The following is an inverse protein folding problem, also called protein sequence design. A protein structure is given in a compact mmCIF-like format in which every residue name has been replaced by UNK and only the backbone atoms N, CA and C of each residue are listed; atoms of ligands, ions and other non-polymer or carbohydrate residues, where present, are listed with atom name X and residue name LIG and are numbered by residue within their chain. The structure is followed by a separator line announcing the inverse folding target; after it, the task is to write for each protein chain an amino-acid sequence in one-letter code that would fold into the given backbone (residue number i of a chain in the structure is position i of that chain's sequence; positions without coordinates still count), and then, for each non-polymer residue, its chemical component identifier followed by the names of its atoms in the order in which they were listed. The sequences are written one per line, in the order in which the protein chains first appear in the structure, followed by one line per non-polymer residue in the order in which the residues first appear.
data_IF_497031161605
#
_entry.id   IF_497031161605
#
_cell.length_a   1.000
_cell.length_b   1.000
_cell.length_c   1.000
_cell.angle_alpha   90.00
_cell.angle_beta   90.00
_cell.angle_gamma   90.00
#
_symmetry.space_group_name_H-M   'P 1'
#
loop_
_entity.id
_entity.type
_entity.pdbx_description
1 polymer ?
#
# COMPACT_ATOMS: atom_id res chain seq x y z
N UNK A 1 -28.26 7.89 17.27
CA UNK A 1 -27.69 6.37 16.83
C UNK A 1 -26.00 6.41 16.26
N UNK A 2 -25.09 6.14 17.38
CA UNK A 2 -23.52 6.45 16.66
C UNK A 2 -23.44 5.68 16.44
N UNK A 3 -23.23 4.78 14.78
CA UNK A 3 -22.94 3.93 14.24
C UNK A 3 -21.59 4.32 14.76
N UNK A 4 -21.00 2.56 15.21
CA UNK A 4 -19.44 2.22 15.86
C UNK A 4 -18.78 2.13 14.49
N UNK A 5 -17.32 2.94 13.78
CA UNK A 5 -16.59 2.93 12.49
C UNK A 5 -16.35 1.64 12.76
N UNK A 6 -15.46 1.15 13.86
CA UNK A 6 -15.05 -0.22 13.89
C UNK A 6 -15.63 -1.44 13.09
N UNK A 7 -16.80 -1.59 12.88
CA UNK A 7 -17.90 -2.38 11.86
C UNK A 7 -17.45 -2.25 10.16
N UNK A 8 -17.20 -0.88 10.10
CA UNK A 8 -17.58 -0.60 8.29
C UNK A 8 -15.92 -0.89 8.14
N UNK A 9 -14.94 -0.96 9.08
CA UNK A 9 -13.35 -1.09 8.68
C UNK A 9 -12.91 -2.96 8.49
N UNK A 10 -13.53 -3.42 9.19
CA UNK A 10 -13.47 -4.70 9.47
C UNK A 10 -13.92 -5.40 7.84
N UNK A 11 -14.63 -4.90 6.90
CA UNK A 11 -15.10 -5.30 6.14
C UNK A 11 -14.21 -5.43 4.42
N UNK A 12 -13.13 -4.10 4.39
CA UNK A 12 -11.79 -4.04 3.64
C UNK A 12 -10.72 -4.76 3.75
N UNK A 13 -10.59 -5.81 4.10
CA UNK A 13 -9.07 -6.36 4.58
C UNK A 13 -9.31 -7.85 4.13
N UNK A 14 -9.74 -7.61 2.75
CA UNK A 14 -9.26 -8.90 2.17
C UNK A 14 -7.89 -9.37 2.05
N UNK A 15 -6.76 -9.72 2.76
CA UNK A 15 -5.97 -9.98 2.69
C UNK A 15 -5.77 -11.22 1.29
N UNK A 16 -4.96 -10.95 -0.08
CA UNK A 16 -4.69 -11.93 -0.50
C UNK A 16 -3.77 -12.72 0.08
N UNK A 17 -3.93 -13.73 0.63
CA UNK A 17 -3.15 -15.03 1.51
C UNK A 17 -2.82 -15.50 -0.05
N UNK A 18 -1.95 -15.92 -0.91
CA UNK A 18 -1.35 -16.69 -1.54
C UNK A 18 -1.07 -17.81 -0.72
N UNK A 19 -1.65 -18.94 -0.49
CA UNK A 19 -1.62 -20.30 -0.03
C UNK A 19 -0.48 -21.16 -0.56
N UNK A 20 0.72 -20.64 0.08
CA UNK A 20 1.67 -21.88 -0.25
C UNK A 20 1.57 -23.30 0.45
N UNK A 21 1.09 -24.26 0.04
CA UNK A 21 0.74 -25.66 0.86
C UNK A 21 2.24 -25.92 0.79
N UNK A 22 2.42 -26.15 1.78
CA UNK A 22 3.85 -26.95 1.85
C UNK A 22 3.78 -27.54 3.34
N UNK A 23 4.02 -29.46 3.17
CA UNK A 23 3.35 -30.29 4.00
C UNK A 23 4.37 -30.27 5.22
N UNK A 24 3.68 -30.11 6.30
CA UNK A 24 4.79 -30.38 7.93
C UNK A 24 5.91 -31.57 7.78
N UNK A 25 6.57 -31.85 8.84
CA UNK A 25 7.42 -32.53 9.09
C UNK A 25 7.40 -32.43 10.33
N UNK A 26 6.87 -33.29 11.43
CA UNK A 26 7.26 -33.15 13.10
C UNK A 26 8.96 -33.56 12.92
N UNK A 27 9.68 -32.90 13.77
CA UNK A 27 10.36 -33.23 14.75
C UNK A 27 11.20 -32.54 16.36
N UNK A 28 10.81 -32.76 17.67
CA UNK A 28 12.26 -32.87 18.31
C UNK A 28 12.45 -31.34 18.98
N UNK A 29 11.78 -31.88 20.35
CA UNK A 29 12.35 -30.70 21.10
C UNK A 29 13.42 -30.28 21.60
N UNK A 30 14.23 -28.83 21.55
CA UNK A 30 15.75 -28.86 22.53
C UNK A 30 15.37 -27.50 22.76
N UNK A 31 15.46 -27.24 24.56
CA UNK A 31 15.24 -25.67 25.06
C UNK A 31 17.04 -25.37 25.34
N UNK A 32 17.00 -23.98 24.52
CA UNK A 32 18.34 -23.30 24.95
C UNK A 32 18.32 -21.85 24.69
N UNK A 33 18.28 -20.95 25.43
CA UNK A 33 18.14 -19.73 24.94
C UNK A 33 19.90 -19.28 24.13
N UNK A 34 19.46 -18.55 22.77
CA UNK A 34 20.94 -18.05 22.88
C UNK A 34 20.08 -16.43 21.80
N UNK A 35 20.40 -15.69 22.08
CA UNK A 35 20.04 -14.24 21.95
C UNK A 35 20.76 -14.09 19.88
N UNK A 36 19.90 -14.22 18.86
CA UNK A 36 20.48 -14.32 17.46
C UNK A 36 20.47 -13.17 17.21
N UNK A 37 21.65 -12.47 16.85
CA UNK A 37 22.61 -11.71 16.21
C UNK A 37 21.22 -11.39 14.94
N UNK A 38 21.65 -9.99 14.29
CA UNK A 38 20.91 -9.41 13.40
C UNK A 38 21.57 -10.10 12.12
N UNK A 39 20.44 -11.25 11.54
CA UNK A 39 20.19 -11.88 10.29
C UNK A 39 20.23 -10.49 9.49
N UNK A 40 21.89 -10.02 8.53
CA UNK A 40 22.08 -9.66 7.46
C UNK A 40 20.98 -10.54 6.35
N UNK A 41 20.04 -10.03 6.08
CA UNK A 41 19.25 -10.35 5.47
C UNK A 41 20.14 -9.90 3.61
N UNK A 42 19.88 -11.25 2.71
CA UNK A 42 21.00 -11.11 1.89
C UNK A 42 20.38 -10.29 0.88
N UNK A 43 20.67 -9.36 -0.25
CA UNK A 43 20.46 -8.64 -1.52
C UNK A 43 19.00 -9.45 -1.71
N UNK A 44 17.67 -9.20 -2.15
CA UNK A 44 17.00 -10.05 -3.27
C UNK A 44 17.21 -9.72 -4.44
N UNK A 45 18.26 -10.98 -4.96
CA UNK A 45 18.85 -10.54 -5.84
C UNK A 45 18.61 -11.62 -6.94
N UNK A 46 17.30 -11.49 -7.78
CA UNK A 46 16.87 -12.62 -8.97
C UNK A 46 15.38 -12.74 -8.82
N UNK A 47 14.75 -12.06 -8.68
CA UNK A 47 13.08 -12.54 -9.26
C UNK A 47 13.92 -12.54 -10.63
N UNK A 48 12.74 -13.65 -11.17
CA UNK A 48 13.01 -14.29 -12.60
C UNK A 48 12.06 -13.36 -13.45
N UNK A 49 12.85 -12.40 -14.42
CA UNK A 49 12.36 -11.82 -14.86
C UNK A 49 10.96 -12.40 -15.89
N UNK A 50 11.31 -13.31 -16.37
CA UNK A 50 9.94 -14.30 -17.21
C UNK A 50 8.71 -14.77 -15.54
N UNK A 51 8.85 -13.79 -15.14
CA UNK A 51 7.34 -14.18 -13.88
C UNK A 51 6.79 -13.09 -13.88
N UNK A 52 7.02 -11.76 -14.02
CA UNK A 52 6.17 -10.38 -14.01
C UNK A 52 5.60 -10.97 -15.54
N UNK A 53 5.88 -11.08 -16.58
CA UNK A 53 4.98 -10.81 -17.55
C UNK A 53 3.60 -12.25 -17.56
N UNK A 54 3.76 -13.05 -16.45
CA UNK A 54 2.83 -14.07 -16.21
C UNK A 54 1.71 -13.23 -15.22
N UNK A 55 2.71 -13.39 -14.48
CA UNK A 55 1.46 -12.63 -13.36
C UNK A 55 1.28 -11.47 -13.53
N UNK A 56 1.52 -10.40 -14.73
CA UNK A 56 0.89 -9.02 -14.84
C UNK A 56 -0.49 -9.94 -16.35
N UNK A 57 -0.55 -10.83 -16.44
CA UNK A 57 -1.13 -11.55 -17.83
C UNK A 57 -2.51 -12.37 -16.57
N UNK A 58 -1.98 -12.67 -15.82
CA UNK A 58 -3.18 -12.86 -14.23
C UNK A 58 -3.86 -12.25 -14.02
N UNK A 59 -3.23 -11.09 -13.61
CA UNK A 59 -3.83 -10.45 -12.56
C UNK A 59 -4.68 -9.51 -13.71
N UNK A 60 -4.71 -8.97 -15.01
CA UNK A 60 -5.23 -8.18 -15.68
C UNK A 60 -5.92 -9.21 -16.27
N UNK A 61 -6.49 -10.18 -16.46
CA UNK A 61 -7.48 -11.07 -16.97
C UNK A 61 -8.05 -11.44 -16.09
N UNK A 62 -8.01 -11.41 -14.91
CA UNK A 62 -8.80 -11.32 -13.45
C UNK A 62 -9.55 -10.18 -13.04
N UNK A 63 -9.26 -9.04 -12.81
CA UNK A 63 -8.95 -7.95 -12.44
C UNK A 63 -9.03 -6.12 -12.96
N UNK A 64 -8.91 -6.53 -14.07
CA UNK A 64 -8.46 -5.21 -15.02
C UNK A 64 -9.79 -5.14 -16.18
N UNK A 65 -10.85 -4.10 -15.87
CA UNK A 65 -11.85 -4.70 -16.89
C UNK A 65 -11.55 -3.48 -18.11
N UNK A 66 -12.07 -3.47 -19.08
CA UNK A 66 -12.20 -2.78 -20.48
C UNK A 66 -11.21 -1.05 -20.44
N UNK A 67 -12.35 -0.41 -19.39
CA UNK A 67 -11.64 0.87 -19.21
C UNK A 67 -10.90 1.21 -18.13
N UNK A 68 -9.71 -0.03 -17.66
CA UNK A 68 -8.75 0.50 -17.02
C UNK A 68 -9.23 0.40 -14.98
N UNK A 69 -10.26 0.22 -15.25
CA UNK A 69 -11.08 -0.09 -13.56
C UNK A 69 -10.58 -1.86 -13.15
N UNK A 70 -9.66 -1.53 -11.92
CA UNK A 70 -9.35 -2.69 -11.26
C UNK A 70 -10.76 -2.73 -10.34
N UNK A 71 -11.36 -4.64 -10.22
CA UNK A 71 -12.04 -4.64 -9.51
C UNK A 71 -11.85 -5.37 -8.58
N UNK A 72 -12.61 -5.69 -7.53
CA UNK A 72 -12.43 -6.35 -5.91
C UNK A 72 -13.61 -7.49 -6.13
N UNK A 73 -13.22 -8.72 -6.99
CA UNK A 73 -13.92 -9.69 -7.06
C UNK A 73 -14.93 -10.25 -6.15
N UNK A 74 -13.71 -10.17 -4.55
CA UNK A 74 -14.56 -10.46 -3.39
C UNK A 74 -15.13 -9.97 -2.60
N UNK A 75 -15.27 -8.66 -3.35
CA UNK A 75 -16.21 -7.13 -2.67
C UNK A 75 -17.28 -6.62 -3.52
N UNK A 76 -17.76 -7.47 -4.02
CA UNK A 76 -19.43 -6.80 -5.02
C UNK A 76 -18.91 -5.76 -6.21
N UNK A 77 -17.41 -6.13 -6.13
CA UNK A 77 -16.86 -5.77 -7.80
C UNK A 77 -16.26 -4.18 -7.52
N UNK A 78 -16.12 -3.61 -6.31
CA UNK A 78 -15.37 -2.25 -6.00
C UNK A 78 -14.50 -2.25 -6.24
N UNK A 79 -13.65 -1.12 -6.44
CA UNK A 79 -12.31 -0.59 -6.36
C UNK A 79 -11.75 0.15 -5.36
N UNK A 80 -10.68 -0.16 -5.39
CA UNK A 80 -9.67 0.57 -4.25
C UNK A 80 -8.72 1.28 -5.09
N UNK A 81 -8.48 2.16 -4.43
CA UNK A 81 -6.84 3.02 -4.89
C UNK A 81 -5.66 1.94 -4.60
N UNK A 82 -5.72 1.03 -3.52
CA UNK A 82 -4.48 -0.38 -4.03
C UNK A 82 -4.74 -0.92 -4.92
N UNK A 83 -5.76 -1.50 -5.50
CA UNK A 83 -5.90 -2.33 -6.44
C UNK A 83 -5.15 -1.61 -7.65
N UNK A 84 -5.34 -0.25 -8.24
CA UNK A 84 -5.46 0.38 -9.17
C UNK A 84 -3.76 0.35 -8.98
N UNK A 85 -3.23 0.83 -8.09
CA UNK A 85 -1.73 1.19 -7.35
C UNK A 85 -1.17 -0.13 -8.06
N UNK A 86 -1.60 -1.18 -7.40
CA UNK A 86 -1.48 -2.67 -8.04
C UNK A 86 -0.84 -2.97 -9.41
N UNK A 87 -2.13 -2.39 -10.36
CA UNK A 87 -1.98 -2.51 -11.57
C UNK A 87 -1.76 -1.58 -12.35
N UNK A 88 -0.73 -0.32 -11.78
CA UNK A 88 -0.19 0.42 -12.30
C UNK A 88 0.93 -0.02 -12.22
N UNK A 89 1.98 -0.42 -11.05
CA UNK A 89 3.32 -1.00 -10.94
C UNK A 89 3.27 -2.61 -12.02
N UNK A 90 2.38 -3.25 -11.77
CA UNK A 90 2.55 -4.48 -12.26
C UNK A 90 2.56 -4.04 -14.14
N UNK A 91 1.39 -3.44 -14.78
CA UNK A 91 1.48 -2.85 -15.71
C UNK A 91 2.86 -2.16 -16.30
N UNK A 92 3.59 -1.20 -15.73
CA UNK A 92 4.31 -0.72 -15.79
C UNK A 92 5.91 -1.31 -16.38
N UNK A 93 5.68 -2.19 -14.88
CA UNK A 93 6.84 -2.95 -15.06
C UNK A 93 6.49 -4.57 -15.94
N UNK A 94 6.07 -4.66 -16.71
CA UNK A 94 6.09 -5.58 -17.75
C UNK A 94 5.66 -4.93 -19.18
N UNK A 95 5.25 -3.60 -18.84
CA UNK A 95 5.67 -2.93 -20.25
C UNK A 95 4.19 -2.68 -20.82
N UNK A 96 3.24 -2.75 -20.36
CA UNK A 96 2.15 -3.04 -20.99
C UNK A 96 1.51 -1.80 -20.72
N UNK A 97 2.05 -0.76 -22.09
CA UNK A 97 1.53 0.93 -21.90
C UNK A 97 0.36 1.07 -22.22
N UNK A 98 -0.26 0.20 -23.28
CA UNK A 98 -2.21 0.19 -23.38
C UNK A 98 -2.62 0.65 -22.27
N UNK A 99 -2.28 -1.01 -21.14
CA UNK A 99 -3.20 -1.15 -19.81
C UNK A 99 -2.88 0.04 -18.76
N UNK A 100 -1.65 0.59 -18.90
CA UNK A 100 -1.02 1.50 -17.79
C UNK A 100 -1.80 3.01 -18.20
N UNK A 101 -2.05 3.14 -19.51
CA UNK A 101 -3.01 4.42 -19.50
C UNK A 101 -4.30 4.25 -19.34
N UNK A 102 -4.51 3.44 -19.47
CA UNK A 102 -6.25 3.06 -19.26
C UNK A 102 -6.43 3.22 -17.80
N UNK A 103 -5.54 2.32 -17.11
CA UNK A 103 -5.61 2.39 -15.52
C UNK A 103 -5.81 3.28 -15.05
N UNK A 104 -4.65 4.26 -15.54
CA UNK A 104 -4.42 5.74 -15.00
C UNK A 104 -5.43 6.77 -15.21
N UNK A 105 -6.06 6.84 -16.83
CA UNK A 105 -6.90 7.59 -17.25
C UNK A 105 -8.22 7.32 -16.28
N UNK A 106 -8.63 6.20 -15.92
CA UNK A 106 -9.80 5.98 -15.20
C UNK A 106 -9.51 5.81 -13.56
N UNK A 107 -8.35 5.90 -13.20
CA UNK A 107 -7.83 6.48 -11.44
C UNK A 107 -8.09 7.78 -11.44
N UNK A 108 -7.59 8.85 -12.53
CA UNK A 108 -7.58 10.29 -12.64
C UNK A 108 -8.88 10.43 -12.56
N UNK A 109 -9.99 9.92 -13.80
CA UNK A 109 -11.26 10.88 -13.90
C UNK A 109 -11.89 10.40 -12.75
N UNK A 110 -11.87 9.32 -11.91
CA UNK A 110 -13.10 8.66 -10.88
C UNK A 110 -12.54 8.83 -9.18
N UNK A 111 -11.12 9.21 -9.25
CA UNK A 111 -10.99 8.59 -7.67
C UNK A 111 -9.83 10.51 -7.21
N UNK A 112 -9.28 11.16 -8.02
CA UNK A 112 -9.55 12.16 -7.71
C UNK A 112 -9.85 12.98 -6.89
N UNK A 113 -9.41 14.17 -5.96
CA UNK A 113 -9.78 14.76 -5.04
C UNK A 113 -9.65 16.06 -5.35
N UNK A 114 -10.30 16.94 -5.07
CA UNK A 114 -10.08 18.65 -5.80
C UNK A 114 -9.35 19.07 -4.59
N UNK A 115 -8.84 18.45 -3.37
CA UNK A 115 -8.34 19.25 -2.24
C UNK A 115 -7.10 19.05 -2.22
N UNK A 116 -6.85 18.12 -2.60
CA UNK A 116 -4.55 18.04 -2.53
C UNK A 116 -4.56 16.56 -3.80
N UNK A 117 -3.53 16.56 -3.99
CA UNK A 117 -2.93 15.32 -5.24
C UNK A 117 -3.64 13.78 -4.73
N UNK A 118 -3.99 13.80 -3.78
CA UNK A 118 -4.29 12.14 -3.26
C UNK A 118 -5.56 11.60 -4.00
N UNK A 119 -5.84 10.29 -4.16
CA UNK A 119 -6.91 9.94 -4.18
C UNK A 119 -7.77 9.46 -3.34
N UNK A 120 -9.22 9.46 -3.77
CA UNK A 120 -10.92 9.04 -2.94
C UNK A 120 -10.68 7.41 -2.99
N UNK A 121 -10.17 6.81 -1.65
CA UNK A 121 -10.19 5.27 -1.53
C UNK A 121 -10.76 4.41 -2.29
N UNK A 122 -12.11 4.65 -2.68
CA UNK A 122 -12.90 3.42 -2.92
C UNK A 122 -13.81 4.03 -4.34
N UNK A 123 -14.33 3.26 -5.02
CA UNK A 123 -15.76 3.48 -5.93
C UNK A 123 -16.20 2.17 -5.49
N UNK A 124 -17.75 2.07 -5.36
CA UNK A 124 -18.62 1.44 -5.44
C UNK A 124 -19.71 1.44 -6.49
N UNK A 125 -19.41 0.75 -7.53
CA UNK A 125 -20.45 0.67 -8.55
C UNK A 125 -22.10 1.04 -8.20
N UNK A 126 -22.05 0.20 -6.95
CA UNK A 126 -23.66 -0.11 -6.72
C UNK A 126 -24.09 0.73 -5.67
N UNK A 127 -22.98 2.26 -5.34
CA UNK A 127 -23.63 2.83 -4.42
C UNK A 127 -24.29 3.70 -5.10
N UNK A 128 -25.14 4.60 -4.51
CA UNK A 128 -26.05 5.90 -4.95
C UNK A 128 -25.20 7.02 -5.22
N UNK A 129 -24.17 7.46 -4.42
CA UNK A 129 -22.48 8.57 -4.66
C UNK A 129 -21.79 7.12 -4.92
N UNK A 130 -21.02 6.62 -6.28
CA UNK A 130 -20.23 5.78 -6.26
C UNK A 130 -18.83 6.13 -5.34
N UNK A 131 -18.15 7.84 -5.18
CA UNK A 131 -17.12 7.78 -4.76
C UNK A 131 -17.54 8.86 -3.29
N UNK A 132 -18.68 7.69 -2.48
CA UNK A 132 -19.23 8.10 -1.13
C UNK A 132 -18.65 8.98 -0.07
N UNK A 133 -17.18 7.94 -0.06
CA UNK A 133 -16.12 8.44 1.14
C UNK A 133 -14.97 9.48 0.15
N UNK A 134 -14.65 10.77 0.21
CA UNK A 134 -13.89 11.18 -0.02
C UNK A 134 -12.29 11.55 0.52
N UNK A 135 -12.46 10.49 1.76
CA UNK A 135 -10.50 10.02 2.39
C UNK A 135 -10.01 9.14 1.48
N UNK A 136 -8.64 9.51 2.10
CA UNK A 136 -7.96 8.68 1.10
C UNK A 136 -7.50 7.43 1.64
N UNK A 137 -6.43 6.13 1.24
CA UNK A 137 -5.68 5.55 1.80
C UNK A 137 -4.38 5.55 1.13
N UNK A 138 -3.48 5.60 2.16
CA UNK A 138 -2.27 6.08 1.85
C UNK A 138 -1.32 4.92 1.18
N UNK A 139 -1.55 3.60 1.67
CA UNK A 139 -1.09 2.57 0.67
C UNK A 139 -1.25 2.48 -0.84
N UNK A 140 -2.69 2.68 -0.68
CA UNK A 140 -3.26 3.24 -2.31
C UNK A 140 -2.31 4.28 -3.17
N UNK A 141 -2.18 5.58 -2.60
CA UNK A 141 -1.54 6.45 -2.76
C UNK A 141 -0.16 6.11 -3.01
N UNK A 142 0.29 5.49 -2.26
CA UNK A 142 1.86 5.43 -2.22
C UNK A 142 2.03 4.33 -3.29
N UNK A 143 1.29 3.34 -3.45
CA UNK A 143 1.12 2.63 -4.96
C UNK A 143 1.03 3.20 -5.88
N UNK A 144 0.65 4.05 -6.54
CA UNK A 144 -0.03 4.77 -7.18
C UNK A 144 1.18 5.58 -7.77
N UNK A 145 1.36 6.11 -6.87
CA UNK A 145 3.14 7.23 -7.07
C UNK A 145 4.22 6.35 -7.80
N UNK A 146 4.51 5.14 -7.27
CA UNK A 146 5.53 4.43 -7.20
C UNK A 146 5.42 3.53 -8.51
N UNK A 147 3.80 3.09 -8.94
CA UNK A 147 3.85 2.91 -10.66
C UNK A 147 4.29 3.76 -11.63
N UNK A 148 3.51 5.06 -10.74
CA UNK A 148 4.08 6.57 -11.89
C UNK A 148 5.60 7.00 -12.17
N UNK A 149 6.18 6.04 -11.43
CA UNK A 149 7.60 6.26 -11.30
C UNK A 149 8.45 5.05 -12.22
N UNK A 150 7.65 4.35 -12.21
CA UNK A 150 8.23 3.02 -12.60
C UNK A 150 8.10 3.40 -14.29
N UNK A 151 6.17 3.74 -14.82
CA UNK A 151 5.98 4.67 -16.10
C UNK A 151 6.68 5.62 -16.17
N UNK A 152 7.40 6.72 -15.42
CA UNK A 152 8.17 7.84 -16.29
C UNK A 152 9.55 7.03 -16.16
N UNK A 153 9.80 6.13 -15.64
CA UNK A 153 11.48 5.69 -16.08
C UNK A 153 11.58 4.75 -16.87
N UNK A 154 10.49 3.83 -17.64
CA UNK A 154 10.47 3.50 -18.36
C UNK A 154 9.90 4.00 -19.38
N UNK A 155 9.45 4.90 -20.06
CA UNK A 155 8.66 5.61 -20.90
C UNK A 155 9.41 7.27 -21.06
N UNK A 156 10.16 7.25 -20.41
CA UNK A 156 11.02 8.79 -20.30
C UNK A 156 9.42 9.53 -20.44
N UNK A 157 8.75 9.94 -20.06
CA UNK A 157 7.80 10.92 -19.35
C UNK A 157 7.69 11.94 -18.10
N UNK A 158 7.91 12.93 -18.68
CA UNK A 158 7.95 13.92 -17.43
C UNK A 158 6.63 14.20 -16.94
N UNK A 159 5.56 14.11 -17.19
CA UNK A 159 3.82 14.31 -16.58
C UNK A 159 4.31 13.13 -15.48
N UNK A 160 4.42 11.69 -15.52
CA UNK A 160 4.10 10.96 -14.48
C UNK A 160 5.26 10.84 -13.92
N UNK A 161 6.13 11.52 -13.84
CA UNK A 161 7.21 12.08 -12.76
C UNK A 161 6.63 12.91 -11.87
N UNK A 162 6.29 13.79 -12.49
CA UNK A 162 6.18 15.70 -12.31
C UNK A 162 4.31 15.01 -11.31
N UNK A 163 3.51 14.12 -11.68
CA UNK A 163 2.65 13.46 -10.95
C UNK A 163 2.62 13.06 -9.49
N UNK A 164 3.73 11.27 -9.81
CA UNK A 164 4.66 11.02 -8.67
C UNK A 164 4.86 12.10 -7.29
N UNK A 165 5.63 12.90 -7.76
CA UNK A 165 6.18 13.94 -7.05
C UNK A 165 5.48 14.48 -6.27
N UNK A 166 3.86 15.33 -6.84
CA UNK A 166 2.76 15.78 -6.41
C UNK A 166 2.48 14.77 -5.03
N UNK A 167 2.16 13.44 -5.65
CA UNK A 167 1.66 12.78 -4.64
C UNK A 167 2.53 12.43 -3.42
N UNK A 168 3.94 11.96 -3.59
CA UNK A 168 4.80 12.13 -2.54
C UNK A 168 4.98 12.95 -1.77
N UNK A 169 4.50 14.56 -2.33
CA UNK A 169 5.07 15.49 -1.61
C UNK A 169 3.62 15.40 -0.47
N UNK A 170 2.20 15.36 -1.30
CA UNK A 170 1.29 15.32 0.07
C UNK A 170 1.30 14.42 0.94
N UNK A 171 1.52 12.78 0.65
CA UNK A 171 1.71 12.61 1.30
C UNK A 171 2.62 12.86 3.10
N UNK A 172 3.72 13.13 2.20
CA UNK A 172 4.81 13.56 3.22
C UNK A 172 4.12 14.61 4.17
N UNK A 173 3.58 15.57 3.32
CA UNK A 173 3.31 16.83 4.05
C UNK A 173 1.47 16.87 4.81
N UNK A 174 1.40 15.66 4.52
CA UNK A 174 -0.17 15.69 5.46
C UNK A 174 -0.39 14.18 6.03
N UNK A 175 0.46 13.30 5.65
CA UNK A 175 0.39 11.71 6.45
C UNK A 175 1.10 11.47 7.16
N UNK A 176 1.85 12.30 8.07
CA UNK A 176 3.36 11.95 8.92
C UNK A 176 2.53 12.61 9.90
N UNK A 177 2.68 11.48 11.15
CA UNK A 177 2.34 12.12 12.70
C UNK A 177 3.77 11.92 13.43
N UNK A 178 4.13 12.40 14.38
CA UNK A 178 5.25 12.17 15.35
C UNK A 178 4.43 11.76 16.45
N UNK A 179 5.49 10.87 17.29
CA UNK A 179 4.52 9.90 18.55
C UNK A 179 6.08 9.50 19.31
N UNK A 180 6.38 10.65 20.18
CA UNK A 180 8.17 10.48 21.12
C UNK A 180 8.86 10.81 19.94
N UNK A 181 9.51 9.74 19.61
CA UNK A 181 10.56 9.66 18.34
C UNK A 181 11.08 8.89 17.58
N UNK A 182 9.02 8.38 17.26
CA UNK A 182 9.22 7.83 16.03
C UNK A 182 8.29 8.75 15.03
N UNK A 183 8.38 8.84 13.63
CA UNK A 183 7.79 9.69 12.51
C UNK A 183 6.76 8.26 12.53
N UNK A 184 5.40 8.30 11.88
CA UNK A 184 4.43 7.04 11.11
C UNK A 184 3.63 7.78 10.34
N UNK A 185 3.65 7.20 9.57
CA UNK A 185 2.70 7.38 8.37
C UNK A 185 1.01 6.89 8.83
N UNK A 186 0.11 7.62 9.14
CA UNK A 186 -1.11 7.47 9.16
C UNK A 186 -1.85 7.10 8.02
N UNK A 187 -2.79 6.22 8.35
CA UNK A 187 -3.50 5.13 6.76
C UNK A 187 -4.43 6.10 6.05
N UNK A 188 -4.49 7.31 6.56
CA UNK A 188 -5.53 8.38 5.68
C UNK A 188 -6.01 9.36 6.66
N UNK A 189 -6.42 10.56 5.88
CA UNK A 189 -6.59 11.94 6.36
C UNK A 189 -7.72 12.19 7.14
N UNK A 190 -8.18 11.21 7.35
CA UNK A 190 -9.23 11.19 8.56
C UNK A 190 -9.84 10.00 9.23
N UNK A 191 -10.09 9.94 10.23
CA UNK A 191 -10.78 8.58 10.87
C UNK A 191 -9.37 8.00 11.90
N UNK A 192 -8.47 8.66 11.95
CA UNK A 192 -7.21 7.64 12.11
C UNK A 192 -6.28 8.51 13.27
N UNK A 193 -6.96 9.13 13.89
CA UNK A 193 -6.45 10.37 14.86
C UNK A 193 -7.47 10.24 15.72
N UNK A 194 -7.71 9.69 16.95
CA UNK A 194 -8.32 10.38 18.15
C UNK A 194 -8.10 10.58 19.92
N UNK A 195 -8.33 11.57 20.44
CA UNK A 195 -7.99 11.42 21.39
C UNK A 195 -6.24 11.58 22.02
N UNK A 196 -5.64 12.02 20.95
CA UNK A 196 -4.18 11.69 21.40
C UNK A 196 -3.66 10.50 20.88
N UNK A 197 -4.35 9.51 20.31
CA UNK A 197 -4.70 7.93 19.80
C UNK A 197 -3.90 7.93 18.66
N UNK A 198 -3.34 7.70 17.80
CA UNK A 198 -3.19 7.06 16.38
C UNK A 198 -3.53 5.68 16.27
N UNK A 199 -4.46 5.64 15.11
CA UNK A 199 -4.70 3.79 14.71
C UNK A 199 -3.76 3.92 13.72
N UNK A 200 -2.94 3.04 13.57
CA UNK A 200 -2.10 2.85 12.30
C UNK A 200 -2.06 1.33 12.03
N UNK A 201 -1.81 0.94 10.38
CA UNK A 201 -1.65 -0.41 10.19
C UNK A 201 -0.23 -0.46 9.64
N UNK A 202 0.67 -1.58 10.20
CA UNK A 202 1.87 -2.08 9.88
C UNK A 202 1.72 -2.13 8.39
N UNK A 203 0.54 -2.94 7.50
CA UNK A 203 0.84 -3.18 6.64
C UNK A 203 0.93 -2.16 5.01
N UNK A 204 0.53 -0.73 5.69
CA UNK A 204 0.28 0.24 4.35
C UNK A 204 1.81 0.71 4.32
N UNK A 205 3.03 0.20 5.71
CA UNK A 205 4.31 0.62 4.60
C UNK A 205 4.96 -0.07 3.50
N UNK A 206 4.58 0.32 2.33
CA UNK A 206 4.73 -0.28 1.10
C UNK A 206 6.46 0.07 0.90
N UNK A 207 7.33 -0.58 1.72
CA UNK A 207 8.96 -0.96 1.65
C UNK A 207 9.50 0.16 0.33
N UNK A 208 9.02 -1.15 -0.91
CA UNK A 208 9.81 -0.80 -1.81
C UNK A 208 9.36 0.84 -2.52
N UNK A 209 7.94 1.07 -2.45
CA UNK A 209 8.05 2.12 -2.76
C UNK A 209 8.73 3.49 -1.76
N UNK A 210 8.36 2.94 -0.77
CA UNK A 210 9.71 4.29 0.44
C UNK A 210 10.83 4.52 0.28
N UNK A 211 11.39 2.87 -0.59
CA UNK A 211 12.79 3.37 -0.87
C UNK A 211 12.93 3.77 -1.86
N UNK A 212 12.33 4.16 -2.87
CA UNK A 212 12.05 4.61 -4.45
C UNK A 212 12.22 6.04 -4.22
N UNK A 213 11.14 6.15 -3.14
CA UNK A 213 10.71 7.86 -2.83
C UNK A 213 11.84 8.33 -2.01
N UNK A 214 12.96 7.94 -1.53
CA UNK A 214 13.66 8.30 -0.32
C UNK A 214 15.10 8.23 -2.01
N UNK A 215 15.20 8.04 -2.80
CA UNK A 215 16.00 7.76 -3.73
C UNK A 215 16.01 8.70 -4.59
N UNK A 216 14.48 9.33 -4.78
CA UNK A 216 14.40 10.14 -5.81
C UNK A 216 14.46 11.72 -4.98
N UNK A 217 13.82 11.62 -4.05
CA UNK A 217 13.77 12.81 -2.91
C UNK A 217 14.92 13.82 -2.34
N UNK A 218 16.04 12.88 -2.63
CA UNK A 218 17.36 13.52 -2.81
C UNK A 218 17.99 13.95 -0.89
N UNK A 219 16.44 13.48 0.02
CA UNK A 219 16.54 13.90 1.55
C UNK A 219 16.15 12.74 2.42
N UNK A 220 16.60 12.67 3.37
CA UNK A 220 16.72 12.49 4.80
C UNK A 220 14.52 12.28 5.01
N UNK A 221 13.82 12.56 4.14
CA UNK A 221 12.30 12.96 4.92
C UNK A 221 11.98 11.36 4.93
N UNK A 222 12.43 10.48 4.23
CA UNK A 222 11.49 9.09 4.17
C UNK A 222 12.39 8.27 4.87
N UNK A 223 13.39 8.71 5.37
CA UNK A 223 14.50 7.92 6.00
C UNK A 223 13.91 8.02 7.59
N UNK A 224 12.89 8.75 8.39
CA UNK A 224 12.36 8.65 9.03
C UNK A 224 11.06 7.88 8.82
N UNK A 225 10.54 7.77 8.15
CA UNK A 225 9.24 7.53 7.96
C UNK A 225 9.69 5.96 7.83
N UNK A 226 10.40 5.36 7.41
CA UNK A 226 11.20 3.91 7.05
C UNK A 226 11.48 3.09 8.59
N UNK A 227 11.94 4.66 9.43
CA UNK A 227 12.39 3.84 10.69
C UNK A 227 11.24 3.77 11.57
N UNK A 228 10.12 4.70 11.65
CA UNK A 228 9.16 4.30 12.29
C UNK A 228 8.20 3.40 12.17
N UNK A 229 8.40 3.32 10.87
CA UNK A 229 7.30 1.78 10.48
C UNK A 229 8.46 0.35 10.52
N UNK A 230 9.28 0.38 11.12
CA UNK A 230 10.31 -0.87 11.41
C UNK A 230 10.04 -0.92 13.07
N UNK A 231 9.85 0.12 13.57
CA UNK A 231 9.92 0.39 14.71
C UNK A 231 8.10 -0.08 15.46
N UNK A 232 7.29 0.08 14.54
CA UNK A 232 6.08 0.35 14.23
C UNK A 232 6.15 -1.31 14.33
N UNK A 233 6.05 -2.20 13.32
CA UNK A 233 6.53 -3.42 13.05
C UNK A 233 6.88 -4.39 14.03
N UNK A 234 7.93 -3.88 14.97
CA UNK A 234 9.06 -4.55 16.12
C UNK A 234 8.19 -4.80 17.23
N UNK A 235 7.10 -4.10 17.10
CA UNK A 235 6.51 -3.92 18.55
C UNK A 235 4.86 -4.18 18.44
N UNK A 236 4.47 -3.92 16.89
CA UNK A 236 2.92 -4.40 16.97
C UNK A 236 2.86 -6.08 16.72
N UNK A 237 3.81 -6.84 17.57
CA UNK A 237 4.06 -8.74 17.20
C UNK A 237 3.02 -8.55 18.55
N UNK A 238 1.93 -9.53 18.32
CA UNK A 238 1.09 -10.20 19.23
C UNK A 238 0.92 -11.94 19.26
N UNK A 239 0.09 -12.22 20.35
CA UNK A 239 -0.12 -13.80 20.21
C UNK A 239 1.26 -14.66 20.33
N UNK A 240 1.24 -15.70 20.76
CA UNK A 240 2.25 -16.99 20.57
C UNK A 240 3.18 -17.24 19.23
N UNK A 241 2.92 -16.68 18.09
CA UNK A 241 3.69 -16.37 16.80
C UNK A 241 4.36 -15.57 16.83
N UNK A 242 3.75 -14.47 17.61
CA UNK A 242 4.41 -12.80 17.16
C UNK A 242 4.50 -12.12 16.12
N UNK A 243 3.39 -12.44 16.02
CA UNK A 243 3.17 -11.63 14.12
C UNK A 243 2.41 -10.66 14.54
N UNK A 244 2.95 -9.86 13.31
CA UNK A 244 2.38 -8.44 13.08
C UNK A 244 0.68 -8.36 13.21
N UNK A 245 -0.24 -7.41 13.31
CA UNK A 245 -1.37 -7.22 13.15
C UNK A 245 -1.54 -6.28 12.42
N UNK A 246 -2.73 -6.78 11.90
CA UNK A 246 -3.46 -4.91 10.57
C UNK A 246 -3.41 -4.06 10.79
N UNK A 247 -4.20 -3.80 12.70
CA UNK A 247 -4.15 -2.73 13.32
C UNK A 247 -3.76 -2.18 14.65
N UNK A 248 -2.91 -1.29 15.07
CA UNK A 248 -2.66 -1.04 16.51
C UNK A 248 -2.75 0.24 16.66
N UNK A 249 -2.89 0.31 17.70
CA UNK A 249 -3.28 1.95 18.43
C UNK A 249 -1.82 1.95 19.33
N UNK A 250 -1.29 3.25 18.42
CA UNK A 250 -0.31 3.97 19.31
C UNK A 250 -0.61 5.56 19.93
N UNK A 251 -0.08 5.39 21.13
CA UNK A 251 -0.50 6.38 21.98
C UNK A 251 1.20 7.47 22.51
N UNK A 252 0.88 8.66 22.78
CA UNK A 252 2.53 9.18 23.48
C UNK A 252 3.01 8.60 24.22
#
# INVERSE_FOLDING_TARGET
MVLDRRALLLGAGSSFVVACSGRAADNGHDTAGNAAAPRKTPPVTGGNPALIPSLWTGFKGSFVQPDGRVIDTGNNGVSHTEGQGYALVLSATAGDRDAFDRILAWTEKTLTRSRDPLYSWRYDPNAAQPVGDPNNATDGDMLIAWGLMIGADRWRERFLAERAAAIRNALHDTMLRQVGNDLFLVPGGTGFEQQGRLTLNPSYYVWPALERFRAADGDKKWDAVIKGGEALIARARFGQHALPTDWVDVTP
#
